data_IF_487225418211
#
_entry.id   IF_487225418211
#
_cell.length_a   1.000
_cell.length_b   1.000
_cell.length_c   1.000
_cell.angle_alpha   90.00
_cell.angle_beta   90.00
_cell.angle_gamma   90.00
#
_symmetry.space_group_name_H-M   'P 1'
#
loop_
_entity.id
_entity.type
_entity.pdbx_description
1 polymer ?
#
# COMPACT_ATOMS: atom_id res chain seq x y z
N UNK A 1 8.96 44.36 18.65
CA UNK A 1 7.58 44.36 18.10
C UNK A 1 6.87 43.20 17.77
N UNK A 2 7.50 41.64 17.45
CA UNK A 2 6.91 40.60 17.69
C UNK A 2 5.97 40.18 19.33
N UNK A 3 7.26 40.34 20.20
CA UNK A 3 6.43 40.60 21.46
C UNK A 3 5.89 41.40 22.04
N UNK A 4 5.57 42.95 21.12
CA UNK A 4 4.55 43.77 21.86
C UNK A 4 3.32 42.83 21.36
N UNK A 5 2.88 42.49 20.24
CA UNK A 5 1.59 42.04 19.59
C UNK A 5 1.39 40.76 20.26
N UNK A 6 2.45 39.62 20.65
CA UNK A 6 1.60 38.41 21.42
C UNK A 6 1.98 38.75 22.84
N UNK A 7 1.80 39.86 23.27
CA UNK A 7 1.98 39.99 25.03
C UNK A 7 0.42 39.65 25.21
N UNK A 8 -0.56 40.23 24.54
CA UNK A 8 -1.82 40.38 25.27
C UNK A 8 -2.77 39.11 24.98
N UNK A 9 -1.98 38.28 23.91
CA UNK A 9 -2.37 36.98 23.86
C UNK A 9 -1.97 35.88 24.22
N UNK A 10 -0.46 36.39 24.81
CA UNK A 10 -0.18 34.96 25.81
C UNK A 10 -0.36 35.14 27.10
N UNK A 11 -0.54 36.56 27.40
CA UNK A 11 -1.44 36.75 28.69
C UNK A 11 -2.66 36.33 29.08
N UNK A 12 -3.44 36.06 27.69
CA UNK A 12 -5.26 35.88 28.25
C UNK A 12 -5.16 34.64 27.67
N UNK A 13 -4.51 33.79 26.38
CA UNK A 13 -5.04 32.52 25.59
C UNK A 13 -3.31 31.39 26.36
N UNK A 14 -2.04 32.19 26.56
CA UNK A 14 -1.31 31.36 26.63
C UNK A 14 -0.36 30.52 25.02
N UNK A 15 -0.81 31.29 24.20
CA UNK A 15 -0.43 30.98 22.68
C UNK A 15 -0.48 32.59 22.40
N UNK A 16 0.76 32.66 21.25
CA UNK A 16 0.74 33.73 20.76
C UNK A 16 0.39 33.84 19.80
N UNK A 17 0.06 35.31 19.07
CA UNK A 17 -0.77 35.78 18.06
C UNK A 17 -0.09 34.95 16.71
N UNK A 18 1.07 35.47 16.77
CA UNK A 18 1.78 35.20 15.83
C UNK A 18 2.95 34.63 15.86
N UNK A 19 3.84 33.40 15.14
CA UNK A 19 5.02 32.39 15.88
C UNK A 19 4.69 30.96 15.90
N UNK A 20 5.50 30.33 15.62
CA UNK A 20 5.61 29.08 15.52
C UNK A 20 5.16 28.29 16.75
N UNK A 21 5.00 26.88 16.60
CA UNK A 21 4.74 26.12 17.78
C UNK A 21 6.10 25.36 17.71
N UNK A 22 6.25 25.61 19.69
CA UNK A 22 7.44 24.81 20.01
C UNK A 22 7.64 23.26 19.89
N UNK A 23 8.51 23.18 19.22
CA UNK A 23 8.71 21.48 18.61
C UNK A 23 9.02 20.58 20.63
N UNK A 24 8.35 19.37 20.09
CA UNK A 24 8.54 18.72 21.06
C UNK A 24 10.17 18.58 21.53
N UNK A 25 10.22 18.42 23.20
CA UNK A 25 11.66 17.70 22.74
C UNK A 25 12.02 16.35 22.65
N UNK A 26 13.23 15.48 22.01
CA UNK A 26 13.35 15.02 21.05
C UNK A 26 13.87 14.03 22.23
N UNK A 27 13.82 12.35 21.97
CA UNK A 27 13.52 11.56 22.84
C UNK A 27 12.82 11.08 24.00
N UNK A 28 11.65 12.35 23.82
CA UNK A 28 10.84 12.33 24.78
C UNK A 28 9.40 12.02 24.43
N UNK A 29 8.67 12.20 23.24
CA UNK A 29 7.72 11.68 22.68
C UNK A 29 6.93 12.92 22.96
N UNK A 30 7.14 13.69 23.18
CA UNK A 30 6.08 15.56 23.47
C UNK A 30 5.55 15.71 21.99
N UNK A 31 4.61 15.85 22.24
CA UNK A 31 3.98 16.76 20.85
C UNK A 31 4.47 18.02 20.80
N UNK A 32 4.43 18.34 19.31
CA UNK A 32 4.50 19.78 19.13
C UNK A 32 2.97 20.75 19.60
N UNK A 33 3.85 21.78 19.94
CA UNK A 33 2.91 23.05 20.22
C UNK A 33 2.11 23.67 19.08
N UNK A 34 0.97 24.16 19.25
CA UNK A 34 0.10 25.02 18.07
C UNK A 34 0.52 25.83 17.59
N UNK A 35 0.85 26.03 16.48
CA UNK A 35 1.06 27.53 15.83
C UNK A 35 0.53 28.86 16.08
N UNK A 36 1.07 29.81 16.00
CA UNK A 36 0.17 31.15 16.67
C UNK A 36 -1.18 31.10 16.09
N UNK A 37 -2.13 31.56 16.92
CA UNK A 37 -3.81 32.15 16.34
C UNK A 37 -3.98 32.57 15.25
N UNK A 38 -2.97 33.61 14.26
CA UNK A 38 -3.47 34.21 13.24
C UNK A 38 -2.33 33.60 12.39
N UNK A 39 -0.89 33.62 12.73
CA UNK A 39 0.03 32.74 11.78
C UNK A 39 1.21 32.15 12.46
N UNK A 40 1.26 30.87 11.66
CA UNK A 40 2.68 30.27 12.30
C UNK A 40 2.61 28.43 12.15
N UNK A 41 3.37 28.12 11.81
CA UNK A 41 3.60 26.31 11.45
C UNK A 41 2.98 25.94 12.87
N UNK A 42 2.56 24.93 13.04
CA UNK A 42 2.52 23.86 14.38
C UNK A 42 3.53 23.40 14.83
N UNK A 43 4.42 23.35 15.98
CA UNK A 43 5.75 22.85 16.16
C UNK A 43 5.84 21.06 15.80
N UNK A 44 6.93 20.45 15.50
CA UNK A 44 7.41 19.65 14.89
C UNK A 44 7.04 18.22 16.23
N UNK A 45 6.34 17.77 16.54
CA UNK A 45 6.31 16.27 17.11
C UNK A 45 7.91 15.39 17.43
N UNK A 46 8.51 15.41 19.04
CA UNK A 46 9.27 15.09 19.58
C UNK A 46 9.51 13.43 19.55
N UNK A 47 10.77 13.29 18.66
CA UNK A 47 10.90 11.91 18.74
C UNK A 47 10.87 10.89 19.93
N UNK A 48 10.24 9.59 20.21
CA UNK A 48 10.27 8.60 20.75
C UNK A 48 11.58 8.55 21.40
N UNK A 49 11.80 8.59 23.13
CA UNK A 49 13.11 7.93 23.64
C UNK A 49 13.49 6.64 23.35
N UNK A 50 14.50 6.30 22.89
CA UNK A 50 15.07 5.02 22.81
C UNK A 50 14.86 4.07 24.51
N UNK A 51 15.01 2.46 23.42
CA UNK A 51 14.72 1.77 25.40
C UNK A 51 16.01 1.87 26.13
N UNK A 52 15.42 1.69 26.86
CA UNK A 52 17.08 1.28 28.04
C UNK A 52 17.56 -0.07 28.66
N UNK A 53 18.66 -0.34 28.84
CA UNK A 53 18.76 -1.80 29.49
C UNK A 53 18.14 -1.34 30.83
N UNK A 54 17.57 -2.90 31.09
CA UNK A 54 17.31 -3.10 32.87
C UNK A 54 16.38 -3.77 33.04
N UNK A 55 16.18 -4.30 34.39
CA UNK A 55 15.21 -5.56 34.87
C UNK A 55 13.86 -5.17 35.14
N UNK A 56 12.97 -4.15 34.76
CA UNK A 56 12.00 -4.11 34.49
C UNK A 56 10.86 -2.44 33.71
N UNK A 57 11.34 -1.73 33.25
CA UNK A 57 10.88 -0.43 33.46
C UNK A 57 10.59 -0.08 31.75
N UNK A 58 11.27 -0.27 30.70
CA UNK A 58 11.21 -0.15 29.47
C UNK A 58 12.12 -0.36 28.39
N UNK A 59 12.24 -1.94 28.06
CA UNK A 59 13.39 -1.95 26.92
C UNK A 59 12.85 -1.32 25.22
N UNK A 60 11.17 -0.95 25.14
CA UNK A 60 10.48 -0.58 24.06
C UNK A 60 11.25 1.01 23.94
N UNK A 61 10.65 0.94 22.59
CA UNK A 61 10.66 2.68 22.03
C UNK A 61 9.82 3.10 22.35
N UNK A 62 9.71 4.55 22.99
CA UNK A 62 8.93 5.37 23.52
C UNK A 62 8.10 5.43 21.78
N UNK A 63 6.78 6.34 22.20
CA UNK A 63 6.16 7.22 21.29
C UNK A 63 6.71 8.32 20.46
N UNK A 64 6.52 8.37 19.60
CA UNK A 64 6.71 9.71 18.54
C UNK A 64 5.82 10.88 19.12
N UNK A 65 6.13 11.82 19.19
CA UNK A 65 4.91 12.97 19.77
C UNK A 65 4.30 13.53 18.24
N UNK A 66 2.83 13.97 18.43
CA UNK A 66 2.13 14.20 17.57
C UNK A 66 2.82 15.79 16.70
N UNK A 67 2.69 15.93 15.91
CA UNK A 67 2.53 17.47 15.49
C UNK A 67 1.83 18.43 16.19
N UNK A 68 2.00 19.73 15.88
CA UNK A 68 1.09 20.33 16.65
C UNK A 68 0.62 20.69 15.31
N UNK A 69 -1.02 21.58 15.79
CA UNK A 69 -1.43 22.13 14.58
C UNK A 69 -1.45 23.69 14.25
N UNK A 70 -1.57 24.02 13.16
CA UNK A 70 -1.54 25.64 12.83
C UNK A 70 -3.00 26.36 13.04
N UNK A 71 -3.35 27.13 13.04
CA UNK A 71 -4.77 27.20 13.39
C UNK A 71 -5.47 28.47 11.89
N UNK A 72 -4.75 29.50 12.06
CA UNK A 72 -5.63 30.56 10.73
C UNK A 72 -4.47 29.92 9.19
N UNK A 73 -3.23 30.08 9.90
CA UNK A 73 -2.38 30.42 8.08
C UNK A 73 -1.16 29.71 8.90
N UNK A 74 -0.66 28.34 8.05
CA UNK A 74 0.58 28.05 8.65
C UNK A 74 0.16 26.34 8.35
N UNK A 75 1.40 25.86 8.08
CA UNK A 75 1.45 24.16 8.12
C UNK A 75 1.48 23.58 9.45
N UNK A 76 0.97 21.77 9.65
CA UNK A 76 0.76 21.02 10.75
C UNK A 76 2.24 20.81 10.45
N UNK A 77 2.72 20.79 11.94
CA UNK A 77 4.21 20.16 12.21
C UNK A 77 3.96 18.80 12.00
N UNK A 78 5.09 18.13 11.92
CA UNK A 78 5.29 16.26 11.66
C UNK A 78 5.04 15.99 12.71
N UNK A 79 4.83 14.70 12.64
CA UNK A 79 4.67 13.79 14.21
C UNK A 79 5.89 13.03 14.16
N UNK A 80 6.99 13.27 15.44
CA UNK A 80 8.12 12.90 16.07
C UNK A 80 7.94 11.06 15.50
N UNK A 81 9.31 10.49 15.48
CA UNK A 81 9.82 9.51 15.05
C UNK A 81 9.23 8.16 15.87
N UNK A 82 9.09 7.11 16.10
CA UNK A 82 9.26 6.09 16.79
C UNK A 82 10.36 5.98 17.89
N UNK A 83 10.65 5.95 18.68
CA UNK A 83 11.92 5.75 19.45
C UNK A 83 12.37 3.98 18.93
N UNK A 84 13.34 4.04 18.94
CA UNK A 84 14.08 2.49 18.66
C UNK A 84 14.24 1.86 20.16
N UNK A 85 14.28 0.33 19.87
CA UNK A 85 14.04 -0.54 21.22
C UNK A 85 15.28 -0.88 21.53
N UNK A 86 15.49 -1.53 23.16
CA UNK A 86 16.77 -1.99 23.00
C UNK A 86 17.51 -2.99 22.47
N UNK A 87 18.63 -3.12 22.14
CA UNK A 87 19.52 -4.25 21.30
C UNK A 87 19.20 -5.26 21.98
N UNK A 88 19.08 -6.56 21.79
CA UNK A 88 18.86 -7.86 22.26
C UNK A 88 17.95 -8.19 23.43
N UNK A 89 16.59 -7.24 23.21
CA UNK A 89 15.80 -7.18 24.37
C UNK A 89 14.55 -8.20 23.21
N UNK A 90 14.29 -8.15 22.19
CA UNK A 90 13.40 -8.57 21.32
C UNK A 90 12.01 -7.66 21.90
N UNK A 91 12.07 -5.95 22.27
CA UNK A 91 10.96 -5.27 22.23
C UNK A 91 10.73 -4.49 21.43
N UNK A 92 9.63 -3.86 21.28
CA UNK A 92 8.87 -3.48 19.88
C UNK A 92 9.42 -1.91 19.84
N UNK A 93 9.77 -1.28 18.16
CA UNK A 93 9.78 0.17 17.98
C UNK A 93 8.53 1.19 18.77
N UNK A 94 8.90 2.30 18.99
CA UNK A 94 7.61 3.15 19.40
C UNK A 94 7.01 3.41 17.85
N UNK A 95 5.84 3.84 18.15
CA UNK A 95 4.99 3.72 17.00
C UNK A 95 5.25 5.53 16.88
N UNK A 96 5.17 6.17 15.16
CA UNK A 96 5.70 7.29 14.90
C UNK A 96 4.12 8.21 15.50
N UNK A 97 4.26 9.44 15.66
CA UNK A 97 3.65 9.85 15.90
C UNK A 97 2.45 11.10 14.75
N UNK A 98 1.50 11.46 14.84
CA UNK A 98 0.94 12.04 13.43
C UNK A 98 1.09 13.51 13.41
N UNK A 99 0.91 13.24 12.11
CA UNK A 99 0.97 14.98 11.52
C UNK A 99 0.07 15.63 12.24
N UNK A 100 0.44 16.99 12.33
CA UNK A 100 -0.45 18.32 12.99
C UNK A 100 -1.31 18.94 11.75
N UNK A 101 -2.66 19.01 12.11
CA UNK A 101 -3.43 19.85 10.99
C UNK A 101 -2.45 21.26 10.35
N UNK A 102 -2.61 21.29 8.91
CA UNK A 102 -2.36 22.80 8.19
C UNK A 102 -3.58 23.94 8.85
N UNK A 103 -3.43 25.25 8.68
CA UNK A 103 -4.39 26.40 9.26
C UNK A 103 -5.12 26.39 8.22
N UNK A 104 -6.31 27.05 8.67
CA UNK A 104 -7.79 26.53 8.53
C UNK A 104 -7.77 27.20 7.06
N UNK A 105 -7.65 28.24 6.96
CA UNK A 105 -7.27 29.40 5.68
C UNK A 105 -6.11 28.93 4.85
N UNK A 106 -4.66 28.76 4.77
CA UNK A 106 -3.47 27.84 4.07
C UNK A 106 -3.00 27.49 4.89
N UNK A 107 -2.26 26.17 4.52
CA UNK A 107 -1.21 25.35 5.16
C UNK A 107 -1.21 23.82 4.76
N UNK A 108 -0.57 23.10 4.52
CA UNK A 108 -0.47 22.06 4.01
C UNK A 108 -0.32 20.77 5.46
N UNK A 109 -1.07 19.89 6.24
CA UNK A 109 -0.70 18.86 6.60
C UNK A 109 0.53 18.33 7.07
N UNK A 110 0.85 18.48 8.05
CA UNK A 110 2.43 17.78 8.49
C UNK A 110 2.64 16.55 8.23
N UNK A 111 3.63 15.56 7.74
CA UNK A 111 3.75 14.22 7.76
C UNK A 111 3.70 13.53 8.98
N UNK A 112 3.05 12.27 8.91
CA UNK A 112 3.04 11.52 9.95
C UNK A 112 4.86 10.48 10.23
N UNK A 113 5.06 10.64 11.51
CA UNK A 113 6.22 10.49 11.90
C UNK A 113 6.41 8.87 11.35
N UNK A 114 7.79 8.07 11.28
CA UNK A 114 8.16 7.12 10.80
C UNK A 114 7.88 6.33 12.48
N UNK A 115 7.50 4.48 12.32
CA UNK A 115 7.94 3.47 13.37
C UNK A 115 9.30 3.38 13.64
N UNK A 116 9.19 3.02 14.92
CA UNK A 116 10.34 3.01 15.35
C UNK A 116 11.25 1.82 15.23
N UNK A 117 12.41 0.98 15.43
CA UNK A 117 12.92 0.09 14.74
C UNK A 117 12.43 -0.65 16.56
N UNK A 118 12.30 -2.09 15.86
CA UNK A 118 12.33 -3.30 17.15
C UNK A 118 13.94 -3.45 17.19
N UNK A 119 13.63 -4.48 18.31
CA UNK A 119 14.64 -4.92 19.07
C UNK A 119 15.21 -6.22 18.07
N UNK A 120 16.43 -6.09 17.75
CA UNK A 120 17.06 -7.51 16.99
C UNK A 120 16.90 -8.97 17.97
N UNK A 121 16.91 -9.75 17.56
CA UNK A 121 16.27 -11.15 18.52
C UNK A 121 17.52 -11.85 18.86
N UNK A 122 17.62 -12.77 19.56
CA UNK A 122 18.61 -13.12 19.94
C UNK A 122 18.48 -14.32 19.99
N UNK A 123 19.64 -15.54 20.31
CA UNK A 123 19.40 -17.03 20.01
C UNK A 123 18.28 -17.57 21.19
N UNK A 124 17.92 -16.80 22.10
CA UNK A 124 16.81 -17.43 23.05
C UNK A 124 16.10 -16.39 22.78
N UNK A 125 15.53 -15.33 22.34
CA UNK A 125 14.88 -14.20 21.93
C UNK A 125 14.26 -13.93 20.28
N UNK A 126 12.40 -14.29 20.05
CA UNK A 126 12.55 -13.17 18.30
C UNK A 126 12.70 -11.83 18.59
N UNK A 127 13.01 -11.03 17.38
CA UNK A 127 13.39 -9.62 17.10
C UNK A 127 11.64 -9.16 17.67
N UNK A 128 11.98 -7.89 18.00
CA UNK A 128 11.20 -7.09 18.59
C UNK A 128 10.33 -6.44 17.25
N UNK A 129 8.93 -6.04 17.21
CA UNK A 129 8.38 -5.43 16.31
C UNK A 129 8.76 -3.68 15.71
N UNK A 130 8.76 -3.43 14.96
CA UNK A 130 8.87 -2.42 14.92
C UNK A 130 7.79 -1.44 15.25
N UNK A 131 7.23 -0.25 15.32
CA UNK A 131 6.79 0.43 14.84
C UNK A 131 5.43 0.35 14.37
N UNK A 132 4.67 1.38 13.94
CA UNK A 132 3.79 1.88 12.57
C UNK A 132 3.81 3.42 12.55
N UNK A 133 3.96 3.32 11.18
CA UNK A 133 3.95 4.67 11.16
C UNK A 133 2.71 5.23 11.76
N UNK A 134 2.88 6.87 11.57
CA UNK A 134 2.18 7.96 11.99
C UNK A 134 0.55 8.56 11.28
N UNK A 135 -0.08 8.95 11.11
CA UNK A 135 -0.91 9.72 10.18
C UNK A 135 -0.32 10.64 9.76
N UNK A 136 -0.61 11.09 8.37
CA UNK A 136 -0.55 12.73 7.84
C UNK A 136 -1.69 13.45 8.44
N UNK A 137 -1.17 14.94 8.72
CA UNK A 137 -2.40 15.70 9.10
C UNK A 137 -3.39 16.37 7.98
N UNK A 138 -4.19 16.89 8.59
CA UNK A 138 -5.13 17.33 7.56
C UNK A 138 -4.85 18.83 6.90
N UNK A 139 -4.47 18.59 5.27
CA UNK A 139 -4.45 20.45 5.01
C UNK A 139 -5.41 21.49 5.50
N UNK A 140 -5.10 22.83 5.08
CA UNK A 140 -6.26 23.39 5.43
C UNK A 140 -7.36 23.72 4.35
N UNK A 141 -8.12 24.68 3.99
CA UNK A 141 -9.06 24.61 3.35
C UNK A 141 -9.12 25.99 2.28
N UNK A 142 -7.66 26.08 1.54
CA UNK A 142 -7.62 26.61 0.29
C UNK A 142 -6.87 25.86 -0.02
N UNK A 143 -6.77 25.12 -1.11
CA UNK A 143 -5.76 24.02 -2.11
C UNK A 143 -4.56 23.28 -1.54
N UNK A 144 -5.00 23.24 0.07
CA UNK A 144 -3.48 22.68 0.24
C UNK A 144 -4.22 21.19 0.97
N UNK A 145 -2.93 20.57 0.45
CA UNK A 145 -2.39 19.05 0.39
C UNK A 145 -2.49 18.95 2.06
N UNK A 146 -2.77 17.34 2.45
CA UNK A 146 -2.59 16.40 3.82
C UNK A 146 -1.31 15.75 3.49
N UNK A 147 -0.90 15.84 4.95
CA UNK A 147 0.57 15.22 4.80
C UNK A 147 0.36 13.67 4.68
N UNK A 148 1.87 13.38 4.25
CA UNK A 148 2.21 11.92 3.93
C UNK A 148 2.31 11.29 5.57
N UNK A 149 1.61 9.88 5.51
CA UNK A 149 1.66 8.58 6.60
C UNK A 149 3.35 8.39 6.48
N UNK A 150 3.12 8.22 7.69
CA UNK A 150 4.96 7.84 7.86
C UNK A 150 4.74 6.37 8.16
N UNK A 151 6.48 5.74 7.46
CA UNK A 151 6.61 4.26 7.10
C UNK A 151 6.42 3.74 8.79
N UNK A 152 6.09 2.30 7.96
CA UNK A 152 6.60 1.34 9.70
C UNK A 152 7.00 0.32 8.85
N UNK A 153 8.72 -0.13 9.51
CA UNK A 153 9.73 -0.76 9.51
C UNK A 153 9.34 -1.61 10.40
N UNK A 154 9.79 -3.01 10.08
CA UNK A 154 10.26 -4.14 11.01
C UNK A 154 11.81 -4.74 10.27
N UNK A 155 13.15 -4.76 11.16
CA UNK A 155 14.00 -4.98 10.55
C UNK A 155 14.86 -5.85 11.21
N UNK A 156 14.92 -6.96 10.96
CA UNK A 156 16.60 -7.79 11.17
C UNK A 156 17.03 -8.20 12.48
N UNK A 157 17.72 -9.50 11.87
CA UNK A 157 18.33 -10.42 13.16
C UNK A 157 19.31 -11.22 12.80
N UNK A 158 20.40 -11.58 13.62
CA UNK A 158 20.72 -12.91 13.73
C UNK A 158 21.58 -13.50 12.89
N UNK A 159 22.19 -13.30 11.53
CA UNK A 159 22.37 -13.97 10.37
C UNK A 159 21.04 -13.88 9.78
N UNK A 160 20.03 -14.99 10.50
CA UNK A 160 18.67 -14.91 10.20
C UNK A 160 17.80 -13.68 10.78
N UNK A 161 17.29 -12.66 9.89
CA UNK A 161 17.27 -11.50 10.00
C UNK A 161 15.04 -11.96 10.16
N UNK A 162 14.36 -11.56 11.21
CA UNK A 162 13.05 -12.13 11.03
C UNK A 162 12.48 -10.77 10.57
N UNK A 163 11.04 -10.89 10.65
CA UNK A 163 10.08 -10.12 11.35
C UNK A 163 8.94 -10.51 11.14
N UNK A 164 8.35 -11.01 12.22
CA UNK A 164 7.03 -11.49 12.35
C UNK A 164 6.49 -10.47 13.24
N UNK A 165 5.00 -9.59 12.37
CA UNK A 165 4.58 -8.24 13.23
C UNK A 165 4.07 -7.75 12.18
N UNK A 166 3.25 -6.66 12.27
CA UNK A 166 2.19 -5.86 11.41
C UNK A 166 3.11 -4.18 10.97
N UNK A 167 4.05 -4.31 9.93
CA UNK A 167 4.13 -3.40 9.75
C UNK A 167 2.69 -2.22 8.86
N UNK A 168 2.44 -1.53 9.44
CA UNK A 168 1.45 -0.70 8.83
C UNK A 168 2.18 0.14 8.95
N UNK A 169 2.11 0.76 7.47
CA UNK A 169 2.29 2.65 6.76
C UNK A 169 0.84 3.43 7.29
N UNK A 170 1.38 4.26 7.74
CA UNK A 170 0.40 5.65 8.20
C UNK A 170 -0.43 5.53 7.28
N UNK A 171 -1.22 5.90 7.71
CA UNK A 171 -2.94 6.60 6.72
C UNK A 171 -2.10 8.43 6.07
N UNK A 172 -2.63 8.68 4.98
CA UNK A 172 -2.36 10.05 4.59
C UNK A 172 -3.36 11.22 4.91
N UNK A 173 -2.87 12.27 5.16
CA UNK A 173 -4.03 13.04 5.97
C UNK A 173 -4.87 13.46 4.29
N UNK A 174 -5.91 14.10 4.88
CA UNK A 174 -6.65 15.05 3.61
C UNK A 174 -6.33 15.96 3.14
N UNK A 175 -6.52 16.38 1.85
CA UNK A 175 -6.35 17.63 0.68
C UNK A 175 -7.59 17.85 1.03
N UNK A 176 -7.99 19.22 0.81
CA UNK A 176 -9.20 20.14 0.65
C UNK A 176 -9.23 20.94 -0.89
N UNK A 177 -10.65 21.36 -0.70
CA UNK A 177 -10.40 22.57 -1.39
C UNK A 177 -9.49 22.69 -3.09
N UNK A 178 -9.47 21.56 -3.62
CA UNK A 178 -8.72 21.25 -4.79
C UNK A 178 -7.28 21.07 -4.51
N UNK A 179 -6.69 20.91 -3.12
CA UNK A 179 -5.41 20.18 -2.89
C UNK A 179 -5.75 18.49 -2.55
N UNK A 180 -4.12 17.91 -2.42
CA UNK A 180 -4.38 16.37 -2.76
C UNK A 180 -4.01 15.83 -1.53
N UNK A 181 -5.22 14.91 -1.36
CA UNK A 181 -4.81 13.81 -0.03
C UNK A 181 -2.98 13.71 0.08
N UNK A 182 -2.65 13.31 1.03
CA UNK A 182 -1.30 13.05 1.23
C UNK A 182 -1.35 11.68 1.09
N UNK A 183 0.09 11.17 0.63
CA UNK A 183 0.34 9.84 0.48
C UNK A 183 0.63 8.77 1.58
N UNK A 184 -0.07 7.51 1.59
CA UNK A 184 -0.30 6.35 2.46
C UNK A 184 1.78 6.38 3.38
N UNK A 185 1.60 5.88 4.07
CA UNK A 185 3.38 5.41 4.85
C UNK A 185 3.08 3.67 3.99
N UNK A 186 5.08 3.55 3.87
CA UNK A 186 4.83 1.93 3.53
C UNK A 186 4.54 1.42 4.46
N UNK A 187 3.94 0.01 4.11
CA UNK A 187 4.50 -1.44 5.15
C UNK A 187 5.42 -2.10 4.70
N UNK A 188 6.36 -2.38 5.30
CA UNK A 188 7.61 -2.77 5.12
C UNK A 188 7.72 -3.75 6.23
N UNK A 189 8.39 -4.99 6.36
CA UNK A 189 9.66 -4.91 5.44
C UNK A 189 10.06 -6.31 6.09
N UNK A 190 10.40 -7.37 6.09
CA UNK A 190 11.36 -8.34 7.02
C UNK A 190 12.40 -9.31 6.18
N UNK A 191 13.67 -9.60 6.68
CA UNK A 191 14.54 -9.84 5.84
C UNK A 191 15.82 -10.93 6.13
N UNK A 192 15.51 -11.72 6.29
CA UNK A 192 16.29 -13.49 7.34
C UNK A 192 17.71 -13.22 6.79
N UNK A 193 18.48 -13.88 7.33
CA UNK A 193 19.40 -15.11 6.81
C UNK A 193 20.91 -14.74 7.25
N UNK A 194 21.77 -15.23 7.39
CA UNK A 194 22.52 -16.80 6.92
C UNK A 194 22.21 -17.50 5.80
N UNK A 195 21.79 -17.34 4.91
CA UNK A 195 20.54 -16.87 5.10
C UNK A 195 19.07 -17.29 5.46
N UNK A 196 18.20 -16.99 5.18
CA UNK A 196 16.42 -17.72 5.25
C UNK A 196 15.33 -16.80 6.01
N UNK A 197 14.38 -16.53 5.20
CA UNK A 197 13.58 -15.22 5.19
C UNK A 197 12.20 -15.58 5.31
N UNK A 198 11.56 -14.77 6.04
CA UNK A 198 10.19 -14.20 6.55
C UNK A 198 9.74 -13.02 7.35
N UNK A 199 8.75 -13.37 7.19
CA UNK A 199 7.93 -11.30 7.34
C UNK A 199 6.38 -11.87 7.71
N UNK A 200 5.76 -11.00 8.85
CA UNK A 200 4.63 -10.74 9.11
C UNK A 200 3.64 -9.98 8.17
N UNK A 201 2.84 -9.36 8.53
CA UNK A 201 1.93 -8.72 7.27
C UNK A 201 2.68 -7.56 6.92
N UNK A 202 2.74 -7.02 5.84
CA UNK A 202 2.92 -5.55 4.91
C UNK A 202 1.40 -4.85 5.00
N UNK A 203 1.52 -3.87 5.63
CA UNK A 203 0.11 -2.99 4.98
C UNK A 203 0.10 -1.52 4.76
N UNK A 204 0.41 -1.51 3.33
CA UNK A 204 1.01 0.28 3.23
C UNK A 204 -0.65 0.95 3.68
N UNK A 205 -0.22 2.25 4.27
CA UNK A 205 -1.00 3.03 4.70
C UNK A 205 -2.20 3.58 3.16
N UNK A 206 -2.95 3.71 4.02
CA UNK A 206 -4.46 4.54 2.85
C UNK A 206 -3.97 6.13 2.65
N UNK A 207 -3.97 6.54 1.22
CA UNK A 207 -4.21 7.31 0.37
C UNK A 207 -5.27 8.57 1.27
N UNK A 208 -5.17 9.82 1.64
CA UNK A 208 -5.51 11.17 1.98
C UNK A 208 -6.85 11.46 1.43
N UNK A 209 -7.97 11.60 1.43
CA UNK A 209 -8.96 11.87 0.29
C UNK A 209 -8.57 13.30 -0.07
N UNK A 210 -9.04 13.74 -1.05
CA UNK A 210 -8.72 15.20 -1.62
C UNK A 210 -9.78 15.77 -2.03
N UNK A 211 -10.85 16.92 -2.02
CA UNK A 211 -11.69 16.94 -1.77
C UNK A 211 -12.13 18.55 -2.70
N UNK A 212 -13.42 18.71 -3.39
CA UNK A 212 -13.74 19.80 -3.90
C UNK A 212 -13.19 20.36 -5.15
N UNK A 213 -12.72 19.51 -5.79
CA UNK A 213 -11.94 18.87 -7.09
C UNK A 213 -10.27 18.60 -7.17
N UNK A 214 -10.30 18.04 -5.65
CA UNK A 214 -8.73 17.68 -5.57
C UNK A 214 -8.75 15.69 -5.27
N UNK A 215 -7.01 16.04 -5.83
CA UNK A 215 -6.57 14.38 -5.88
C UNK A 215 -6.45 13.65 -4.76
N UNK A 216 -6.84 12.15 -4.94
CA UNK A 216 -7.08 11.43 -3.59
C UNK A 216 -5.56 11.16 -3.80
N UNK A 217 -4.84 11.05 -2.13
CA UNK A 217 -3.46 10.39 -2.17
C UNK A 217 -2.99 8.72 -2.56
N UNK A 218 -2.17 8.92 -3.04
CA UNK A 218 -2.00 7.44 -3.24
C UNK A 218 -1.67 6.35 -2.12
N UNK A 219 -1.92 5.24 -2.38
CA UNK A 219 -1.82 4.12 -1.36
C UNK A 219 -0.24 3.97 -0.85
N UNK A 220 -0.52 3.78 -0.10
CA UNK A 220 0.90 3.38 0.41
C UNK A 220 1.68 1.51 0.19
N UNK A 221 2.97 1.69 -0.04
CA UNK A 221 3.69 0.90 -0.42
C UNK A 221 3.99 -0.60 0.63
N UNK A 222 3.30 -1.91 -0.25
CA UNK A 222 3.64 -2.68 0.98
C UNK A 222 4.33 -4.01 0.76
N UNK A 223 5.51 -4.64 1.39
CA UNK A 223 6.14 -5.61 0.59
C UNK A 223 6.41 -6.42 1.78
N UNK A 224 6.91 -7.78 2.08
CA UNK A 224 7.41 -8.44 2.21
C UNK A 224 8.88 -9.43 1.82
N UNK A 225 9.69 -9.24 1.85
CA UNK A 225 10.70 -10.02 2.64
C UNK A 225 11.46 -11.15 2.06
N UNK A 226 13.05 -10.73 2.44
CA UNK A 226 13.91 -11.57 1.86
C UNK A 226 15.24 -11.95 1.90
N UNK A 227 16.01 -13.39 1.55
CA UNK A 227 17.09 -14.28 2.48
C UNK A 227 17.31 -15.20 1.73
N UNK A 228 18.05 -16.33 2.46
CA UNK A 228 18.55 -17.90 2.55
C UNK A 228 19.28 -18.94 1.45
N UNK A 229 19.25 -17.69 0.34
CA UNK A 229 19.26 -18.03 -0.77
C UNK A 229 18.03 -18.86 -0.38
N UNK A 230 16.38 -18.55 0.36
CA UNK A 230 15.75 -19.21 0.79
C UNK A 230 14.07 -18.35 1.43
N UNK A 231 13.36 -18.31 0.98
CA UNK A 231 12.78 -17.11 1.27
C UNK A 231 11.23 -16.83 1.52
N UNK A 232 10.53 -15.90 2.31
CA UNK A 232 9.21 -15.30 2.25
C UNK A 232 8.27 -15.79 1.86
N UNK A 233 7.67 -15.64 3.49
CA UNK A 233 6.12 -16.04 3.68
C UNK A 233 5.30 -14.94 4.00
N UNK A 234 4.20 -14.50 3.79
CA UNK A 234 3.73 -13.35 4.74
C UNK A 234 2.16 -12.71 3.67
N UNK A 235 1.62 -11.89 4.28
CA UNK A 235 0.47 -11.45 3.70
C UNK A 235 0.95 -9.91 3.64
N UNK A 236 0.85 -9.51 2.11
CA UNK A 236 1.02 -8.14 1.46
C UNK A 236 0.01 -7.26 1.03
N UNK A 237 -0.71 -6.43 1.53
CA UNK A 237 -1.71 -5.64 1.11
C UNK A 237 -1.02 -4.13 0.84
N UNK A 238 -1.58 -3.95 -0.45
CA UNK A 238 -1.09 -2.43 -0.64
C UNK A 238 -2.13 -1.39 -0.17
N UNK A 239 -1.67 -0.04 0.45
CA UNK A 239 -2.72 0.95 0.46
C UNK A 239 -3.57 1.00 -0.28
N UNK A 240 -4.57 1.57 -0.03
CA UNK A 240 -5.63 1.86 -1.01
C UNK A 240 -5.70 3.58 -1.40
N UNK A 241 -5.96 3.77 -2.62
CA UNK A 241 -5.92 5.37 -2.88
C UNK A 241 -7.22 6.07 -2.38
N UNK A 242 -6.46 7.38 -1.77
CA UNK A 242 -7.72 8.31 -1.60
C UNK A 242 -8.61 8.20 -2.22
N UNK A 243 -10.03 8.38 -2.36
CA UNK A 243 -11.14 9.76 -2.94
C UNK A 243 -10.76 10.69 -3.73
N UNK A 244 -11.10 11.11 -4.63
CA UNK A 244 -11.34 12.88 -5.49
C UNK A 244 -12.47 12.81 -5.37
N UNK A 245 -12.78 14.23 -4.63
CA UNK A 245 -14.48 14.42 -4.68
C UNK A 245 -15.03 15.22 -5.90
N UNK A 246 -16.25 16.01 -5.78
CA UNK A 246 -16.72 16.78 -7.22
C UNK A 246 -15.61 17.26 -8.25
N UNK A 247 -15.89 16.44 -9.02
CA UNK A 247 -14.37 16.43 -10.01
C UNK A 247 -13.40 16.11 -10.38
N UNK A 248 -12.76 15.56 -8.79
CA UNK A 248 -11.77 15.20 -8.37
C UNK A 248 -11.45 13.65 -8.79
N UNK A 249 -9.72 13.38 -9.19
CA UNK A 249 -9.38 12.39 -9.19
C UNK A 249 -8.85 11.22 -8.00
N UNK A 250 -9.49 10.32 -8.12
CA UNK A 250 -9.35 9.16 -6.95
C UNK A 250 -7.79 8.82 -6.89
N UNK A 251 -6.72 8.85 -5.84
CA UNK A 251 -5.69 8.53 -5.95
C UNK A 251 -5.61 6.77 -6.45
N UNK A 252 -4.29 6.73 -7.03
CA UNK A 252 -4.08 5.19 -7.00
C UNK A 252 -4.23 4.44 -5.88
N UNK A 253 -4.19 3.52 -6.18
CA UNK A 253 -3.35 1.73 -4.70
C UNK A 253 -2.43 1.41 -4.85
N UNK A 254 -1.91 0.92 -3.85
CA UNK A 254 -0.16 1.08 -3.35
C UNK A 254 0.20 -0.80 -4.11
N UNK A 255 1.65 -0.96 -4.40
CA UNK A 255 1.76 -2.13 -4.61
C UNK A 255 1.70 -2.96 -3.60
N UNK A 256 1.91 -4.45 -3.95
CA UNK A 256 2.01 -5.58 -3.12
C UNK A 256 2.71 -6.55 -3.28
N UNK A 257 3.91 -6.98 -2.76
CA UNK A 257 4.85 -7.28 -2.99
C UNK A 257 5.52 -8.51 -2.03
N UNK A 258 5.25 -9.80 -2.48
CA UNK A 258 5.85 -11.21 -1.47
C UNK A 258 6.92 -11.85 -2.36
N UNK A 259 8.35 -11.91 -1.88
CA UNK A 259 9.36 -12.02 -2.52
C UNK A 259 11.05 -12.76 -2.28
N UNK A 260 10.35 -14.28 -2.46
CA UNK A 260 11.43 -15.48 -2.19
C UNK A 260 12.85 -15.14 -3.29
N UNK A 261 14.25 -14.79 -2.57
CA UNK A 261 15.49 -14.73 -3.41
C UNK A 261 16.48 -16.34 -3.29
N UNK A 262 16.95 -16.74 -4.17
CA UNK A 262 18.34 -17.25 -4.12
C UNK A 262 18.30 -19.41 -4.11
N UNK A 263 19.32 -19.85 -4.40
CA UNK A 263 19.36 -21.10 -4.62
C UNK A 263 17.98 -22.20 -3.79
N UNK A 264 17.08 -22.47 -4.76
CA UNK A 264 16.05 -23.24 -4.53
C UNK A 264 14.93 -22.73 -3.49
N UNK A 265 15.10 -21.10 -3.32
CA UNK A 265 14.34 -20.15 -3.47
C UNK A 265 12.48 -20.50 -2.64
N UNK A 266 11.98 -20.12 -1.98
CA UNK A 266 10.39 -20.68 -1.87
C UNK A 266 9.88 -19.53 -1.19
N UNK A 267 8.42 -19.28 -2.27
CA UNK A 267 7.63 -18.06 -2.14
C UNK A 267 6.50 -18.89 -1.82
N UNK A 268 5.34 -17.73 -0.88
CA UNK A 268 4.32 -18.46 -0.06
C UNK A 268 3.50 -17.73 0.85
N UNK A 269 2.14 -17.07 0.36
CA UNK A 269 1.48 -16.07 0.67
C UNK A 269 0.26 -15.70 0.17
N UNK A 270 -0.36 -14.81 0.67
CA UNK A 270 -1.16 -13.45 0.13
C UNK A 270 -0.44 -12.29 -0.62
N UNK A 271 -0.56 -11.77 -1.89
CA UNK A 271 -0.16 -10.16 -2.07
C UNK A 271 -1.63 -9.73 -2.87
N UNK A 272 -1.97 -8.82 -2.05
CA UNK A 272 -3.22 -7.56 -3.03
C UNK A 272 -2.84 -6.93 -2.94
N UNK A 273 -2.76 -6.17 -4.32
CA UNK A 273 -2.45 -4.88 -4.75
C UNK A 273 -3.60 -3.62 -4.25
N UNK A 274 -2.97 -2.27 -3.78
CA UNK A 274 -4.05 -1.56 -3.21
C UNK A 274 -5.23 -1.21 -4.23
N UNK A 275 -6.40 -1.49 -4.00
CA UNK A 275 -7.11 -0.66 -4.87
C UNK A 275 -7.18 1.04 -5.17
N UNK A 276 -7.76 1.56 -6.06
CA UNK A 276 -8.08 2.58 -6.40
C UNK A 276 -9.05 3.33 -5.77
N UNK A 277 -8.69 4.46 -5.53
CA UNK A 277 -9.63 5.81 -5.52
C UNK A 277 -11.11 5.82 -5.74
N UNK A 278 -11.94 6.36 -5.46
CA UNK A 278 -13.06 6.68 -6.43
C UNK A 278 -12.86 8.10 -6.52
N UNK A 279 -13.75 8.66 -7.91
CA UNK A 279 -13.66 10.00 -8.83
C UNK A 279 -14.94 9.97 -8.58
N UNK A 280 -15.17 11.60 -8.04
CA UNK A 280 -16.92 11.13 -8.30
C UNK A 280 -17.36 12.89 -8.55
N UNK A 281 -18.47 13.08 -9.44
CA UNK A 281 -18.89 13.97 -10.36
C UNK A 281 -18.27 14.27 -11.08
N UNK A 282 -18.09 13.55 -12.10
CA UNK A 282 -17.28 14.41 -13.59
C UNK A 282 -15.96 13.79 -12.82
N UNK A 283 -15.54 13.05 -12.07
CA UNK A 283 -14.18 12.78 -11.79
C UNK A 283 -13.91 11.08 -12.70
N UNK A 284 -12.05 11.27 -12.48
CA UNK A 284 -11.55 9.29 -12.63
C UNK A 284 -11.04 8.58 -11.78
N UNK A 285 -11.73 7.93 -11.64
CA UNK A 285 -11.29 6.43 -11.03
C UNK A 285 -9.74 5.86 -10.81
N UNK A 286 -8.96 6.36 -9.41
CA UNK A 286 -7.75 5.99 -9.42
C UNK A 286 -7.52 4.41 -9.97
N UNK A 287 -6.29 4.27 -10.19
CA UNK A 287 -6.07 2.56 -10.58
C UNK A 287 -5.72 1.77 -9.40
N UNK A 288 -6.32 0.62 -9.59
CA UNK A 288 -6.06 -0.66 -8.60
C UNK A 288 -4.40 -0.93 -9.02
N UNK A 289 -3.45 -1.14 -7.91
CA UNK A 289 -2.32 -1.42 -8.46
C UNK A 289 -1.49 -2.92 -8.06
N UNK A 290 -0.24 -3.23 -8.65
CA UNK A 290 0.28 -4.58 -8.93
C UNK A 290 0.05 -5.58 -7.36
N UNK A 291 0.13 -6.81 -7.47
CA UNK A 291 0.48 -7.83 -6.62
C UNK A 291 1.20 -9.06 -7.30
N UNK A 292 1.94 -9.45 -6.41
CA UNK A 292 3.05 -10.58 -6.98
C UNK A 292 3.83 -11.13 -5.79
N UNK A 293 3.31 -12.46 -5.83
CA UNK A 293 4.58 -13.49 -5.37
C UNK A 293 5.78 -13.88 -6.23
N UNK A 294 6.71 -13.84 -5.96
CA UNK A 294 8.08 -14.25 -6.81
C UNK A 294 9.06 -15.07 -5.83
N UNK A 295 9.37 -16.16 -6.99
CA UNK A 295 10.67 -16.63 -6.21
C UNK A 295 12.22 -16.86 -6.95
N UNK A 296 12.94 -16.94 -7.12
CA UNK A 296 14.46 -16.59 -8.07
C UNK A 296 15.17 -17.71 -7.52
N UNK A 297 16.03 -18.27 -8.73
CA UNK A 297 16.87 -19.39 -9.03
C UNK A 297 16.19 -20.63 -8.20
N UNK A 298 16.03 -21.73 -9.37
CA UNK A 298 15.29 -23.14 -9.07
C UNK A 298 14.28 -22.76 -7.78
N UNK A 299 13.54 -21.68 -8.17
CA UNK A 299 12.56 -21.48 -6.66
C UNK A 299 11.29 -22.35 -7.41
N UNK A 300 10.89 -22.61 -5.52
CA UNK A 300 9.41 -22.88 -5.60
C UNK A 300 8.27 -21.96 -5.29
N UNK A 301 7.20 -21.51 -5.81
CA UNK A 301 5.96 -21.03 -5.47
C UNK A 301 4.75 -21.94 -5.02
N UNK A 302 4.38 -22.34 -3.35
CA UNK A 302 4.19 -23.45 -2.89
C UNK A 302 2.62 -23.54 -2.72
N UNK A 303 2.16 -22.07 -2.46
CA UNK A 303 0.93 -22.15 -2.67
C UNK A 303 0.64 -19.97 -2.56
N UNK A 304 0.14 -19.98 -2.94
CA UNK A 304 0.81 -17.94 -3.72
C UNK A 304 -1.05 -17.42 -4.22
N UNK A 305 -1.31 -16.67 -3.64
CA UNK A 305 -2.40 -16.12 -4.04
C UNK A 305 -2.40 -14.49 -4.30
N UNK A 306 -2.06 -14.08 -5.60
CA UNK A 306 -2.11 -12.52 -5.53
C UNK A 306 -3.10 -12.17 -6.23
N UNK A 307 -3.36 -11.20 -6.05
CA UNK A 307 -4.97 -10.46 -6.61
C UNK A 307 -4.63 -9.03 -6.70
N UNK A 308 -4.52 -8.30 -8.15
CA UNK A 308 -4.57 -7.53 -8.31
C UNK A 308 -5.36 -6.33 -7.90
N UNK A 309 -4.96 -5.36 -7.21
CA UNK A 309 -6.20 -4.21 -6.81
C UNK A 309 -7.73 -3.62 -7.65
N UNK A 310 -8.56 -3.46 -7.26
CA UNK A 310 -9.45 -2.84 -7.97
C UNK A 310 -9.25 -1.55 -8.45
N UNK A 311 -9.63 -1.07 -9.77
CA UNK A 311 -9.86 -0.14 -10.19
C UNK A 311 -10.88 1.22 -8.94
N UNK A 312 -11.14 2.34 -9.14
CA UNK A 312 -11.66 3.30 -8.50
C UNK A 312 -12.94 3.16 -9.42
N UNK A 313 -14.03 3.98 -8.94
CA UNK A 313 -15.25 4.31 -9.90
C UNK A 313 -14.64 5.87 -10.02
N UNK A 314 -15.42 5.51 -11.16
CA UNK A 314 -15.64 7.50 -11.94
C UNK A 314 -17.08 7.46 -11.99
N UNK A 315 -18.21 8.30 -11.14
CA UNK A 315 -19.03 8.90 -11.77
C UNK A 315 -19.17 9.58 -11.98
N UNK A 316 -20.13 10.14 -13.62
CA UNK A 316 -19.91 10.88 -14.53
C UNK A 316 -18.95 10.67 -15.07
N UNK A 317 -17.86 10.28 -14.99
CA UNK A 317 -16.73 9.88 -15.69
C UNK A 317 -16.01 8.57 -16.08
N UNK A 318 -14.23 8.25 -15.90
CA UNK A 318 -14.19 6.68 -16.15
C UNK A 318 -13.76 6.18 -14.85
N UNK A 319 -13.62 5.16 -15.09
CA UNK A 319 -13.47 4.04 -14.01
C UNK A 319 -12.12 3.65 -14.04
N UNK A 320 -10.84 3.57 -12.76
CA UNK A 320 -10.21 3.14 -12.93
C UNK A 320 -9.65 1.93 -13.89
N UNK A 321 -8.46 2.13 -14.16
CA UNK A 321 -7.99 0.60 -14.08
C UNK A 321 -8.05 -0.81 -13.33
N UNK A 322 -8.01 -2.03 -13.22
CA UNK A 322 -7.83 -3.12 -12.03
C UNK A 322 -5.82 -3.12 -12.27
N UNK A 323 -5.36 -3.38 -11.48
CA UNK A 323 -4.07 -3.84 -11.25
C UNK A 323 -3.80 -5.35 -11.24
N UNK A 324 -2.66 -5.42 -11.94
CA UNK A 324 -1.75 -7.19 -12.33
C UNK A 324 -1.76 -7.57 -11.29
N UNK A 325 -1.86 -9.16 -11.41
CA UNK A 325 -1.42 -10.09 -10.47
C UNK A 325 -0.63 -11.10 -11.12
N UNK A 326 0.70 -11.25 -10.41
CA UNK A 326 1.53 -12.58 -10.93
C UNK A 326 1.95 -13.58 -9.88
N UNK A 327 2.04 -14.73 -9.93
CA UNK A 327 3.34 -15.46 -9.92
C UNK A 327 4.40 -15.76 -10.19
N UNK A 328 5.28 -15.60 -10.19
CA UNK A 328 6.31 -16.15 -10.74
C UNK A 328 7.91 -17.10 -10.16
N UNK A 329 8.17 -18.29 -10.87
CA UNK A 329 9.07 -18.54 -10.47
C UNK A 329 9.93 -18.77 -11.80
N UNK A 330 11.94 -18.84 -11.33
CA UNK A 330 12.95 -18.97 -12.33
C UNK A 330 13.71 -19.73 -12.10
N UNK A 331 14.42 -20.57 -13.13
CA UNK A 331 15.77 -21.20 -12.85
C UNK A 331 15.68 -22.60 -12.82
N UNK A 332 16.80 -23.56 -13.11
CA UNK A 332 16.39 -24.70 -13.46
C UNK A 332 15.79 -25.42 -12.25
N UNK A 333 14.61 -26.44 -12.37
CA UNK A 333 13.88 -27.41 -11.71
C UNK A 333 12.73 -26.43 -10.76
N UNK A 334 12.23 -24.67 -11.75
CA UNK A 334 11.72 -24.39 -10.71
C UNK A 334 10.30 -24.37 -11.07
N UNK A 335 8.94 -23.97 -9.91
CA UNK A 335 7.93 -24.50 -10.07
C UNK A 335 6.78 -23.80 -9.46
N UNK A 336 5.82 -23.48 -9.71
CA UNK A 336 4.46 -23.11 -9.26
C UNK A 336 3.42 -24.28 -8.80
N UNK A 337 3.32 -24.39 -7.84
CA UNK A 337 2.29 -25.46 -7.16
C UNK A 337 1.17 -24.85 -6.91
N UNK A 338 -0.12 -25.34 -6.58
CA UNK A 338 -1.12 -24.77 -5.92
C UNK A 338 -0.97 -22.64 -5.63
N UNK A 339 -0.78 -22.33 -7.13
CA UNK A 339 -0.99 -20.57 -7.57
C UNK A 339 -2.40 -20.14 -7.15
N UNK A 340 -2.68 -19.14 -7.70
CA UNK A 340 -3.73 -18.56 -7.75
C UNK A 340 -3.38 -17.07 -7.88
N UNK A 341 -3.88 -17.01 -9.12
CA UNK A 341 -3.69 -15.08 -9.68
C UNK A 341 -4.91 -14.63 -9.97
N UNK A 342 -5.33 -13.45 -9.45
CA UNK A 342 -6.25 -12.80 -9.92
C UNK A 342 -6.07 -11.13 -10.24
N UNK A 343 -6.33 -11.53 -11.37
CA UNK A 343 -6.42 -9.56 -12.40
C UNK A 343 -7.12 -8.99 -10.97
N UNK A 344 -6.95 -7.48 -11.41
CA UNK A 344 -8.23 -6.81 -10.29
C UNK A 344 -9.05 -6.33 -11.23
N UNK A 345 -10.40 -5.82 -10.82
CA UNK A 345 -11.43 -5.25 -11.53
C UNK A 345 -11.24 -4.06 -12.00
N UNK A 346 -11.95 -3.76 -13.05
CA UNK A 346 -12.00 -2.67 -13.42
C UNK A 346 -13.17 -1.68 -12.34
N UNK A 347 -13.06 -0.03 -12.40
CA UNK A 347 -13.63 0.17 -11.54
C UNK A 347 -14.90 1.08 -12.52
N UNK A 348 -16.51 1.05 -12.14
CA UNK A 348 -17.67 1.57 -12.84
C UNK A 348 -17.20 2.23 -13.08
N UNK A 349 -17.58 3.06 -14.49
CA UNK A 349 -17.88 4.54 -15.33
C UNK A 349 -19.48 4.54 -14.62
N UNK A 350 -20.33 4.99 -14.02
CA UNK A 350 -21.61 5.46 -13.37
C UNK A 350 -22.13 6.97 -14.34
N UNK A 351 -23.41 7.41 -14.93
CA UNK A 351 -23.85 8.39 -14.97
C UNK A 351 -23.09 8.39 -16.51
N UNK A 352 -23.14 7.93 -17.68
CA UNK A 352 -22.86 7.82 -19.04
C UNK A 352 -21.26 8.14 -18.95
N UNK A 353 -20.75 7.61 -17.78
CA UNK A 353 -19.09 6.75 -17.75
C UNK A 353 -19.03 6.20 -18.48
N UNK A 354 -16.97 6.08 -18.69
CA UNK A 354 -16.60 4.70 -19.32
C UNK A 354 -16.12 3.81 -18.31
N UNK A 355 -16.49 2.23 -18.46
CA UNK A 355 -16.02 2.07 -17.02
C UNK A 355 -14.46 1.49 -17.51
N UNK A 356 -14.03 1.39 -16.32
CA UNK A 356 -12.22 1.18 -16.49
C UNK A 356 -11.72 -0.51 -16.99
N UNK A 357 -10.75 -0.91 -17.60
CA UNK A 357 -10.45 -2.25 -17.80
C UNK A 357 -9.61 -3.01 -16.13
N UNK A 358 -10.44 -4.38 -16.59
CA UNK A 358 -10.03 -5.12 -15.54
C UNK A 358 -8.35 -5.52 -16.34
N UNK A 359 -7.68 -6.34 -15.52
CA UNK A 359 -6.38 -6.41 -15.53
C UNK A 359 -5.88 -7.81 -15.74
N UNK A 360 -4.67 -8.40 -16.20
CA UNK A 360 -4.36 -9.44 -16.41
C UNK A 360 -3.73 -10.39 -15.16
N UNK A 361 -4.20 -11.64 -15.27
CA UNK A 361 -3.47 -12.59 -14.36
C UNK A 361 -2.16 -13.37 -14.87
N UNK A 362 -1.28 -13.39 -14.13
CA UNK A 362 -0.30 -14.69 -14.78
C UNK A 362 0.57 -15.04 -13.85
N UNK A 363 0.51 -16.53 -14.44
CA UNK A 363 1.80 -17.34 -13.75
C UNK A 363 3.05 -17.91 -14.70
N UNK A 364 3.59 -17.78 -13.87
CA UNK A 364 4.96 -17.89 -15.02
C UNK A 364 5.71 -19.17 -14.37
N UNK A 365 6.26 -19.87 -14.76
CA UNK A 365 7.47 -20.64 -14.59
C UNK A 365 8.91 -20.75 -15.74
N UNK A 366 9.88 -20.67 -15.30
CA UNK A 366 10.81 -20.41 -16.39
C UNK A 366 12.21 -21.31 -16.01
N UNK A 367 12.82 -22.11 -16.85
CA UNK A 367 13.87 -23.09 -16.77
C UNK A 367 13.67 -24.34 -16.43
N UNK A 368 12.83 -24.69 -17.65
CA UNK A 368 12.53 -26.47 -17.47
C UNK A 368 11.14 -26.63 -16.76
N UNK A 369 10.49 -25.10 -15.55
CA UNK A 369 9.51 -25.28 -14.29
C UNK A 369 8.43 -25.94 -14.67
N UNK A 370 7.45 -26.55 -13.63
CA UNK A 370 6.40 -27.15 -13.38
C UNK A 370 5.08 -26.16 -13.14
N UNK A 371 3.95 -25.88 -13.56
CA UNK A 371 3.14 -25.30 -13.24
C UNK A 371 1.98 -26.33 -12.80
N UNK A 372 1.62 -26.66 -11.11
CA UNK A 372 0.79 -27.57 -10.90
C UNK A 372 -0.13 -27.50 -10.52
N UNK A 373 -1.75 -27.74 -10.43
CA UNK A 373 -2.82 -27.46 -9.93
C UNK A 373 -2.92 -25.95 -9.44
N UNK A 374 -3.01 -24.54 -10.66
CA UNK A 374 -3.06 -23.62 -10.79
C UNK A 374 -4.04 -22.91 -11.18
N UNK A 375 -4.47 -21.70 -10.94
CA UNK A 375 -5.83 -21.44 -11.38
C UNK A 375 -5.41 -19.77 -11.78
N UNK A 376 -5.81 -18.72 -12.97
CA UNK A 376 -5.39 -17.60 -13.32
C UNK A 376 -6.59 -17.25 -13.58
N UNK A 377 -7.15 -16.06 -13.37
CA UNK A 377 -8.85 -15.33 -13.63
C UNK A 377 -8.21 -13.99 -14.00
N UNK A 378 -8.26 -13.55 -15.41
CA UNK A 378 -8.33 -12.05 -15.34
C UNK A 378 -9.46 -11.28 -14.87
N UNK A 379 -9.12 -10.10 -14.32
CA UNK A 379 -9.75 -8.98 -13.60
C UNK A 379 -11.11 -8.50 -14.95
N UNK A 380 -12.59 -8.84 -14.33
CA UNK A 380 -13.28 -8.24 -15.09
C UNK A 380 -13.29 -6.69 -15.57
N UNK A 381 -14.03 -6.46 -16.03
CA UNK A 381 -14.16 -4.74 -17.01
C UNK A 381 -14.66 -4.10 -15.79
N UNK A 382 -14.80 -3.27 -15.54
CA UNK A 382 -15.87 -1.56 -14.85
C UNK A 382 -17.17 -1.93 -15.96
N UNK A 383 -18.37 -1.67 -14.78
CA UNK A 383 -19.55 -1.69 -15.51
C UNK A 383 -19.75 -0.04 -16.13
N UNK A 384 -20.32 0.27 -17.48
CA UNK A 384 -20.71 1.23 -17.65
C UNK A 384 -22.60 1.71 -17.85
N UNK A 385 -22.39 2.27 -16.27
CA UNK A 385 -24.32 2.78 -16.08
C UNK A 385 -24.40 3.81 -16.64
N UNK A 386 -26.11 3.97 -16.91
CA UNK A 386 -26.65 5.22 -17.59
C UNK A 386 -26.18 5.38 -18.67
N UNK A 387 -26.57 4.84 -20.00
CA UNK A 387 -25.75 5.55 -21.60
C UNK A 387 -24.28 5.42 -21.51
N UNK A 388 -24.14 4.40 -20.76
CA UNK A 388 -22.14 4.22 -20.71
C UNK A 388 -21.31 2.71 -21.19
N UNK A 389 -20.51 3.12 -21.25
CA UNK A 389 -19.34 2.32 -22.15
C UNK A 389 -18.70 0.78 -21.17
N UNK A 390 -19.24 -0.02 -21.12
CA UNK A 390 -18.53 -1.51 -20.56
C UNK A 390 -16.73 -1.42 -20.51
N UNK A 391 -16.06 -1.65 -19.51
CA UNK A 391 -14.52 -1.94 -19.89
C UNK A 391 -14.73 -3.38 -20.60
N UNK A 392 -13.37 -3.56 -20.59
CA UNK A 392 -12.87 -4.62 -21.19
C UNK A 392 -12.30 -5.68 -19.97
N UNK A 393 -12.99 -6.85 -20.18
CA UNK A 393 -11.95 -7.63 -18.92
C UNK A 393 -10.70 -8.28 -19.48
N UNK A 394 -9.39 -8.43 -18.54
CA UNK A 394 -8.78 -8.65 -18.16
C UNK A 394 -8.02 -10.21 -18.79
N UNK A 395 -6.60 -10.26 -19.28
CA UNK A 395 -5.70 -11.44 -19.82
C UNK A 395 -6.18 -12.53 -18.85
N UNK A 396 -5.70 -13.72 -19.05
CA UNK A 396 -5.62 -14.74 -18.18
C UNK A 396 -4.12 -15.71 -19.10
N UNK A 397 -2.86 -16.04 -18.47
CA UNK A 397 -1.99 -16.18 -18.64
C UNK A 397 -1.36 -17.67 -17.78
N UNK A 398 -0.58 -18.85 -18.57
CA UNK A 398 0.51 -19.61 -17.86
C UNK A 398 1.17 -19.57 -19.27
N UNK A 399 2.53 -19.66 -18.11
CA UNK A 399 3.89 -19.76 -18.76
C UNK A 399 5.31 -20.82 -18.52
N UNK A 400 5.21 -21.89 -19.12
CA UNK A 400 6.06 -22.73 -18.80
C UNK A 400 7.15 -22.76 -20.05
N UNK A 401 8.64 -22.67 -20.02
CA UNK A 401 9.27 -22.94 -20.90
C UNK A 401 9.60 -24.11 -21.58
N UNK A 402 10.22 -24.50 -22.60
CA UNK A 402 10.84 -25.55 -23.72
C UNK A 402 11.22 -27.07 -22.40
N UNK A 403 10.89 -27.98 -22.07
CA UNK A 403 10.60 -29.10 -21.10
C UNK A 403 10.19 -29.06 -19.83
N UNK A 404 9.25 -28.07 -19.61
CA UNK A 404 8.57 -27.81 -18.28
C UNK A 404 7.02 -28.22 -18.92
N UNK A 405 6.29 -28.54 -17.83
CA UNK A 405 5.27 -29.33 -17.68
C UNK A 405 3.51 -28.40 -17.12
N UNK A 406 2.60 -28.10 -17.59
CA UNK A 406 1.25 -27.49 -17.16
C UNK A 406 0.44 -28.87 -16.91
N UNK A 407 -0.03 -28.77 -15.65
CA UNK A 407 -0.87 -30.06 -15.31
C UNK A 407 -1.86 -29.01 -14.26
N UNK A 408 -2.67 -27.83 -15.07
CA UNK A 408 -2.88 -26.99 -14.56
C UNK A 408 -4.97 -26.82 -14.83
N UNK A 409 -5.49 -26.45 -13.15
CA UNK A 409 -6.72 -26.90 -13.12
C UNK A 409 -7.91 -25.74 -13.95
N UNK A 410 -7.84 -24.67 -13.87
CA UNK A 410 -8.76 -23.92 -15.12
C UNK A 410 -7.81 -22.22 -15.61
N UNK A 411 -8.03 -21.81 -16.40
CA UNK A 411 -7.44 -20.35 -16.74
C UNK A 411 -8.37 -19.89 -17.11
N UNK A 412 -9.23 -18.73 -16.56
CA UNK A 412 -10.39 -17.80 -17.20
C UNK A 412 -9.99 -16.66 -17.54
N UNK A 413 -10.65 -15.89 -18.66
CA UNK A 413 -10.47 -14.69 -18.98
C UNK A 413 -11.04 -13.64 -18.21
N UNK A 414 -10.86 -12.60 -17.97
CA UNK A 414 -12.14 -11.62 -17.16
C UNK A 414 -13.30 -11.15 -18.22
N UNK A 415 -14.43 -11.30 -17.43
CA UNK A 415 -15.37 -10.62 -18.43
C UNK A 415 -15.55 -9.34 -18.83
N UNK A 416 -16.07 -8.75 -19.86
CA UNK A 416 -16.20 -7.16 -20.31
C UNK A 416 -17.33 -6.74 -18.95
N UNK A 417 -16.93 -5.27 -19.15
CA UNK A 417 -18.36 -4.74 -18.18
C UNK A 417 -19.26 -4.25 -18.67
N UNK A 418 -20.82 -4.28 -18.11
CA UNK A 418 -21.60 -3.95 -18.40
C UNK A 418 -22.00 -2.55 -18.90
N UNK A 419 -22.88 -2.44 -20.10
CA UNK A 419 -22.99 -1.39 -20.78
C UNK A 419 -24.60 -1.36 -20.49
N UNK A 420 -25.30 -0.11 -20.13
CA UNK A 420 -26.70 -0.04 -19.92
C UNK A 420 -26.86 1.19 -20.15
N UNK A 421 -28.44 1.57 -20.83
CA UNK A 421 -29.02 2.22 -21.00
C UNK A 421 -29.51 2.61 -22.93
N UNK A 422 -29.58 3.57 -23.33
CA UNK A 422 -29.81 3.88 -25.16
C UNK A 422 -28.81 3.88 -25.46
N UNK A 423 -27.94 3.57 -26.69
CA UNK A 423 -26.84 3.42 -27.43
C UNK A 423 -25.82 2.83 -26.69
N UNK A 424 -26.00 2.23 -25.31
CA UNK A 424 -24.65 2.03 -24.82
C UNK A 424 -23.52 1.03 -25.68
N UNK A 425 -22.62 0.04 -25.33
CA UNK A 425 -21.76 -0.83 -25.40
C UNK A 425 -21.36 -1.35 -24.27
N UNK A 426 -21.34 -3.12 -24.06
CA UNK A 426 -20.58 -3.36 -22.98
C UNK A 426 -18.95 -3.89 -23.73
N UNK A 427 -18.28 -4.24 -22.39
CA UNK A 427 -16.80 -4.17 -23.09
C UNK A 427 -16.73 -5.72 -23.36
N UNK A 428 -15.68 -6.22 -24.27
CA UNK A 428 -15.51 -7.45 -24.25
C UNK A 428 -14.77 -8.26 -23.51
N UNK A 429 -14.68 -9.44 -23.17
CA UNK A 429 -14.24 -10.43 -22.42
C UNK A 429 -12.76 -10.50 -22.71
N UNK A 430 -11.46 -10.58 -21.50
CA UNK A 430 -10.32 -11.20 -21.87
C UNK A 430 -10.44 -12.61 -22.43
N UNK A 431 -8.62 -12.12 -22.74
CA UNK A 431 -8.38 -13.55 -23.80
C UNK A 431 -8.04 -14.85 -22.68
N UNK A 432 -7.68 -15.89 -22.46
CA UNK A 432 -7.36 -17.09 -21.95
C UNK A 432 -6.11 -17.60 -22.30
N UNK A 433 -5.11 -17.24 -22.11
CA UNK A 433 -3.58 -17.80 -23.33
C UNK A 433 -3.10 -18.82 -22.52
N UNK A 434 -2.81 -19.78 -23.44
CA UNK A 434 -1.92 -21.05 -22.76
C UNK A 434 -0.79 -20.85 -23.35
N UNK A 435 0.59 -20.90 -23.20
CA UNK A 435 1.74 -21.30 -24.54
C UNK A 435 2.51 -22.22 -23.30
N UNK A 436 1.77 -23.58 -23.50
CA UNK A 436 2.98 -24.70 -23.68
C UNK A 436 3.55 -25.32 -24.43
N UNK A 437 4.89 -26.21 -24.39
CA UNK A 437 6.00 -27.29 -25.12
C UNK A 437 5.03 -28.17 -26.03
N UNK A 438 5.25 -28.94 -26.91
CA UNK A 438 4.19 -29.57 -27.79
C UNK A 438 4.47 -31.42 -26.86
N UNK A 439 2.84 -31.45 -27.03
CA UNK A 439 2.37 -31.98 -26.24
C UNK A 439 2.41 -33.79 -26.31
N UNK A 440 3.39 -34.58 -25.16
CA UNK A 440 3.51 -36.25 -24.88
C UNK A 440 3.21 -36.76 -23.86
N UNK A 441 2.28 -36.05 -23.02
CA UNK A 441 1.27 -36.62 -21.99
C UNK A 441 0.21 -36.12 -21.57
N UNK A 442 -1.18 -36.92 -22.47
CA UNK A 442 -2.37 -35.87 -22.10
C UNK A 442 -2.99 -35.76 -21.21
N UNK A 443 -3.01 -34.46 -20.79
CA UNK A 443 -3.39 -33.55 -20.07
C UNK A 443 -4.59 -32.45 -20.61
N UNK A 444 -5.54 -32.04 -20.05
CA UNK A 444 -7.02 -31.86 -20.67
C UNK A 444 -6.61 -30.19 -20.02
N UNK A 445 -5.99 -29.78 -21.18
CA UNK A 445 -5.80 -28.42 -20.50
C UNK A 445 -7.31 -27.18 -21.07
N UNK A 446 -7.89 -26.57 -20.49
CA UNK A 446 -9.25 -25.55 -20.17
C UNK A 446 -8.41 -24.18 -19.84
N UNK A 447 -8.75 -23.40 -21.43
CA UNK A 447 -8.60 -22.30 -21.09
C UNK A 447 -10.29 -21.52 -21.60
N UNK A 448 -10.54 -20.73 -21.35
CA UNK A 448 -11.86 -20.51 -20.96
C UNK A 448 -12.06 -18.93 -20.92
N UNK A 449 -12.50 -17.91 -22.44
CA UNK A 449 -12.36 -16.84 -22.60
C UNK A 449 -13.16 -16.10 -21.65
N UNK A 450 -12.90 -14.89 -21.79
CA UNK A 450 -13.95 -14.33 -20.85
C UNK A 450 -15.45 -14.01 -21.42
N UNK A 451 -16.32 -13.67 -21.06
CA UNK A 451 -17.56 -13.24 -21.98
C UNK A 451 -17.62 -11.81 -22.33
N UNK A 452 -18.10 -12.06 -23.74
CA UNK A 452 -18.44 -10.45 -23.90
C UNK A 452 -19.83 -9.81 -23.32
N UNK A 453 -19.99 -8.89 -22.83
CA UNK A 453 -21.50 -8.66 -22.63
C UNK A 453 -21.69 -7.58 -23.28
N UNK A 454 -23.30 -7.75 -23.42
CA UNK A 454 -23.70 -7.18 -24.52
C UNK A 454 -23.68 -5.51 -23.95
#
# INVERSE_FOLDING_TARGET
MQDAINAPFLQFTGRPLVGPGTDGAPGTGQAGGPGGWLWGDGGDGGDGGSGTPGTATSPAGGAGGAGGSAFLFGSGGHGGSGGTAYAGSGAVGGTGGNGGAGGLIFGGGGAGGVGGLGAAGSATAAPGMGGHGGAGGAGGTNHASGGRGGDATISTSGGGTITGGTATGGVGGAGTTGGSGGGGGSGALFANGAGSSASGSAIGGYGGVGTTGGLGGVGGYAQVSASNGGTATGTVSGGYGGAGTTGGHGGGGGNAFLRAYGAGSSASGISIGGAGGAGTAGGYGGSGNYASIRGYSGATVTDGTATGGGGGAGTGGRGGLGGSATLFANGAGSSVATGAATGGVGGAGSTGGIGGAGNIARITAIGGGTVTSSATNGGAGGDGITDGIGGNGGGSTFTANTGGTIDTRTGTGGNGGSGTGLGNTGGNGGAADLTAPPDWMGVDLFGTPGANVP
#
